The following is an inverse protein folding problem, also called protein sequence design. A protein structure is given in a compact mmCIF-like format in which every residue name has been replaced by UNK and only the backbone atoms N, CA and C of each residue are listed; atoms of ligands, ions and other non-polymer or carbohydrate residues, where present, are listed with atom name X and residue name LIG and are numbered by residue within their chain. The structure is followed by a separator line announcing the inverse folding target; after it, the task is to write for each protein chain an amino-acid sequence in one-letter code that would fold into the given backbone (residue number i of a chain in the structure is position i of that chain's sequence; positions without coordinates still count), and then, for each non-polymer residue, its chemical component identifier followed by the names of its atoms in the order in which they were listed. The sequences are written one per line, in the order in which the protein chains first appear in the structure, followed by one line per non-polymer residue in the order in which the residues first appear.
data_IF_394028622143
#
_entry.id   IF_394028622143
#
_cell.length_a   1.000
_cell.length_b   1.000
_cell.length_c   1.000
_cell.angle_alpha   90.00
_cell.angle_beta   90.00
_cell.angle_gamma   90.00
#
_symmetry.space_group_name_H-M   'P 1'
#
loop_
_entity.id
_entity.type
_entity.pdbx_description
1 polymer ?
#
# COMPACT_ATOMS: atom_id res chain seq x y z
N UNK A 1 2.30 -14.28 -11.88
CA UNK A 1 2.53 -15.13 -11.45
C UNK A 1 1.75 -16.83 -11.74
N UNK A 2 0.17 -16.35 -11.98
CA UNK A 2 -0.42 -17.42 -12.03
C UNK A 2 -0.44 -18.05 -13.63
N UNK A 3 -0.60 -17.45 -14.67
CA UNK A 3 -0.03 -17.82 -15.78
C UNK A 3 1.38 -18.27 -15.83
N UNK A 4 2.34 -17.76 -15.23
CA UNK A 4 3.88 -18.97 -15.03
C UNK A 4 3.32 -20.25 -14.31
N UNK A 5 2.93 -19.97 -13.92
CA UNK A 5 2.46 -21.82 -12.78
C UNK A 5 1.75 -21.95 -13.99
N UNK A 6 0.88 -21.59 -14.38
CA UNK A 6 -0.05 -22.76 -15.40
C UNK A 6 0.61 -22.99 -16.27
N UNK A 7 1.80 -22.41 -16.88
CA UNK A 7 2.74 -22.55 -18.04
C UNK A 7 4.31 -24.15 -17.59
N UNK A 8 4.22 -23.71 -15.80
CA UNK A 8 5.15 -24.40 -15.40
C UNK A 8 4.54 -25.95 -15.63
N UNK A 9 3.19 -25.75 -14.53
CA UNK A 9 2.24 -26.76 -15.04
C UNK A 9 2.12 -27.86 -16.61
N UNK A 10 1.70 -27.34 -16.93
CA UNK A 10 1.57 -27.82 -18.49
C UNK A 10 2.85 -28.12 -19.40
N UNK A 11 3.87 -27.86 -19.05
CA UNK A 11 5.49 -28.35 -19.18
C UNK A 11 5.55 -29.98 -18.41
N UNK A 12 4.77 -29.76 -16.74
CA UNK A 12 5.38 -31.19 -16.28
C UNK A 12 4.60 -32.52 -16.66
N UNK A 13 3.52 -31.51 -16.65
CA UNK A 13 2.28 -32.56 -17.38
C UNK A 13 2.85 -33.80 -18.88
N UNK A 14 3.28 -32.92 -19.53
CA UNK A 14 3.91 -33.29 -20.60
C UNK A 14 5.07 -34.35 -20.22
N UNK A 15 5.68 -34.46 -19.50
CA UNK A 15 6.58 -34.98 -18.81
C UNK A 15 6.44 -36.45 -17.78
N UNK A 16 5.40 -36.12 -17.45
CA UNK A 16 5.20 -37.48 -16.68
C UNK A 16 3.54 -37.63 -16.30
N UNK A 17 3.24 -38.84 -15.92
CA UNK A 17 1.96 -39.25 -15.97
C UNK A 17 1.40 -39.13 -14.41
N UNK A 18 -0.32 -38.91 -14.34
CA UNK A 18 -0.66 -39.00 -13.20
C UNK A 18 -0.37 -38.14 -12.18
N UNK A 19 -0.25 -36.91 -13.12
CA UNK A 19 0.52 -35.05 -12.36
C UNK A 19 -0.63 -34.97 -11.53
N UNK A 20 -0.38 -34.32 -10.44
CA UNK A 20 -1.40 -33.50 -9.35
C UNK A 20 -0.85 -32.43 -9.20
N UNK A 21 -1.58 -30.91 -9.54
CA UNK A 21 -1.63 -30.17 -8.63
C UNK A 21 -1.76 -29.10 -8.33
N UNK A 22 -1.44 -27.73 -7.60
CA UNK A 22 -2.35 -26.69 -6.80
C UNK A 22 -1.33 -25.38 -7.41
N UNK A 23 -1.52 -24.87 -8.06
CA UNK A 23 -1.18 -23.43 -8.16
C UNK A 23 -1.55 -22.11 -6.78
N UNK A 24 -0.75 -21.73 -6.04
CA UNK A 24 -1.41 -20.72 -5.33
C UNK A 24 -0.21 -19.56 -5.39
N UNK A 25 -0.61 -18.10 -5.03
CA UNK A 25 0.33 -17.07 -5.46
C UNK A 25 -1.05 -16.11 -4.44
N UNK A 26 -0.21 -15.62 -3.25
CA UNK A 26 -0.88 -14.42 -2.48
C UNK A 26 -2.39 -14.71 -1.80
N UNK A 27 -3.19 -15.10 -2.53
CA UNK A 27 -4.70 -15.31 -1.96
C UNK A 27 -5.25 -17.05 -1.72
N UNK A 28 -3.69 -17.66 -1.54
CA UNK A 28 -3.70 -19.31 -1.24
C UNK A 28 -3.63 -19.06 0.25
N UNK A 29 -3.50 -20.71 0.76
CA UNK A 29 -3.94 -21.04 2.08
C UNK A 29 -2.75 -21.44 2.62
N UNK A 30 -1.41 -21.44 1.29
CA UNK A 30 -0.25 -21.72 2.10
C UNK A 30 0.55 -19.99 3.06
N UNK A 31 1.45 -19.88 3.80
CA UNK A 31 2.52 -18.90 3.74
C UNK A 31 3.60 -18.78 3.09
N UNK A 32 3.13 -17.81 1.52
CA UNK A 32 4.12 -17.75 0.67
C UNK A 32 5.34 -17.67 1.18
N UNK A 33 5.46 -16.83 1.97
CA UNK A 33 6.98 -16.69 3.16
C UNK A 33 7.86 -17.71 3.68
N UNK A 34 7.04 -18.41 4.05
CA UNK A 34 7.84 -19.67 4.99
C UNK A 34 7.36 -20.89 3.29
N UNK A 35 6.69 -20.60 2.74
CA UNK A 35 7.10 -21.77 1.54
C UNK A 35 8.34 -21.38 0.93
N UNK A 36 9.09 -20.39 1.03
CA UNK A 36 9.62 -19.87 -0.05
C UNK A 36 11.24 -20.28 0.74
N UNK A 37 10.89 -19.95 2.07
CA UNK A 37 12.16 -20.20 3.06
C UNK A 37 12.55 -21.22 2.93
N UNK A 38 11.61 -22.33 2.89
CA UNK A 38 11.53 -23.93 3.21
C UNK A 38 12.28 -24.38 1.52
N UNK A 39 11.71 -23.55 0.48
CA UNK A 39 12.60 -23.82 -0.66
C UNK A 39 13.65 -23.50 -1.25
N UNK A 40 14.15 -22.67 -0.30
CA UNK A 40 16.16 -22.21 -0.42
C UNK A 40 15.88 -21.32 -1.28
N UNK A 41 14.58 -20.06 -1.77
CA UNK A 41 14.83 -19.06 -2.48
C UNK A 41 15.37 -17.93 -1.67
N UNK A 42 15.41 -17.84 0.05
CA UNK A 42 15.89 -16.76 0.54
C UNK A 42 15.50 -17.06 1.62
N UNK A 43 16.60 -16.12 2.91
CA UNK A 43 15.83 -16.10 4.17
C UNK A 43 14.55 -15.08 4.78
N UNK A 44 14.17 -14.98 5.30
CA UNK A 44 13.37 -14.23 5.70
C UNK A 44 13.68 -12.99 6.89
N UNK A 45 13.72 -11.76 6.56
CA UNK A 45 14.31 -10.88 7.09
C UNK A 45 13.55 -10.17 8.20
N UNK A 46 14.35 -9.73 9.28
CA UNK A 46 13.65 -8.83 10.05
C UNK A 46 12.14 -8.08 9.93
N UNK A 47 12.45 -7.83 8.84
CA UNK A 47 10.91 -6.91 8.14
C UNK A 47 9.89 -8.01 7.96
N UNK A 48 10.12 -9.44 7.65
CA UNK A 48 8.82 -10.18 7.61
C UNK A 48 8.91 -10.95 6.26
N UNK A 49 10.11 -10.03 5.50
CA UNK A 49 10.16 -10.87 3.83
C UNK A 49 11.22 -11.55 3.43
N UNK A 50 10.93 -12.26 2.58
CA UNK A 50 12.39 -13.35 1.98
C UNK A 50 12.84 -12.68 0.99
N UNK A 51 14.28 -12.74 1.19
CA UNK A 51 15.37 -12.02 1.05
C UNK A 51 16.32 -12.65 0.12
N UNK A 52 16.51 -12.67 -1.18
CA UNK A 52 17.49 -13.49 -1.66
C UNK A 52 18.62 -12.52 -2.30
N UNK A 53 20.02 -13.16 -2.93
CA UNK A 53 21.65 -12.60 -2.73
C UNK A 53 20.74 -12.13 -4.14
N UNK A 54 20.32 -12.52 -5.38
CA UNK A 54 20.10 -12.01 -6.26
C UNK A 54 18.89 -11.29 -6.36
N UNK A 55 18.21 -11.07 -6.15
CA UNK A 55 16.97 -9.92 -6.43
C UNK A 55 17.07 -9.15 -4.75
N UNK A 56 17.38 -9.41 -3.94
CA UNK A 56 16.74 -9.08 -2.90
C UNK A 56 15.64 -8.98 -2.09
N UNK A 57 14.61 -8.51 -1.35
CA UNK A 57 13.22 -8.69 -1.86
C UNK A 57 12.28 -7.90 -2.76
N UNK A 58 12.94 -7.78 -4.16
CA UNK A 58 12.12 -6.94 -4.84
C UNK A 58 11.35 -8.06 -5.42
N UNK A 59 10.71 -9.76 -5.07
CA UNK A 59 9.87 -10.59 -5.83
C UNK A 59 8.63 -10.80 -5.40
N UNK A 60 8.08 -11.25 -5.91
CA UNK A 60 6.51 -12.10 -6.15
C UNK A 60 6.95 -13.37 -6.16
N UNK A 61 6.12 -13.94 -4.94
CA UNK A 61 6.34 -15.41 -5.35
C UNK A 61 5.10 -15.87 -5.13
N UNK A 62 5.17 -17.40 -4.92
CA UNK A 62 3.98 -18.03 -5.74
C UNK A 62 3.98 -19.83 -5.75
N UNK A 63 3.59 -20.49 -5.59
CA UNK A 63 4.06 -22.19 -4.89
C UNK A 63 2.81 -22.82 -6.07
N UNK A 64 3.40 -24.17 -6.43
CA UNK A 64 2.40 -25.18 -7.15
C UNK A 64 3.02 -26.50 -6.05
N UNK A 65 2.28 -26.95 -5.39
CA UNK A 65 1.94 -27.77 -4.74
C UNK A 65 1.61 -28.86 -5.81
N UNK A 66 2.46 -30.15 -5.44
CA UNK A 66 2.15 -31.25 -6.29
C UNK A 66 2.61 -32.51 -5.48
N UNK A 67 2.05 -33.57 -6.16
CA UNK A 67 2.34 -35.34 -5.86
C UNK A 67 3.52 -35.45 -6.55
N UNK A 68 4.17 -35.07 -6.89
CA UNK A 68 5.89 -35.39 -7.47
C UNK A 68 6.91 -35.45 -5.88
N UNK A 69 7.50 -36.92 -6.32
CA UNK A 69 8.49 -36.82 -5.34
C UNK A 69 9.62 -35.97 -5.98
N UNK A 70 10.16 -35.10 -5.57
CA UNK A 70 11.41 -34.29 -6.08
C UNK A 70 12.56 -34.35 -4.77
N UNK A 71 13.71 -34.78 -4.71
CA UNK A 71 14.35 -34.24 -3.74
C UNK A 71 14.59 -32.38 -3.32
N UNK A 72 14.50 -31.89 -2.21
CA UNK A 72 13.94 -30.90 -1.61
C UNK A 72 15.64 -30.43 -1.90
N UNK A 73 15.48 -28.82 -2.04
CA UNK A 73 16.38 -28.16 -2.29
C UNK A 73 16.52 -27.49 0.12
N UNK A 74 18.05 -27.18 -0.01
CA UNK A 74 18.69 -26.45 1.18
C UNK A 74 17.95 -25.22 1.48
N UNK A 75 18.32 -24.84 2.67
CA UNK A 75 18.24 -23.49 2.97
C UNK A 75 19.09 -22.59 3.27
N UNK A 76 19.26 -21.11 2.84
CA UNK A 76 20.08 -20.40 2.47
C UNK A 76 20.96 -20.53 3.38
N UNK A 77 22.35 -19.89 3.28
CA UNK A 77 23.28 -19.61 4.28
C UNK A 77 23.68 -18.33 5.13
N UNK A 78 22.55 -17.39 4.30
CA UNK A 78 23.12 -16.10 5.08
C UNK A 78 21.56 -15.71 6.00
N UNK A 79 21.68 -14.25 6.30
CA UNK A 79 20.75 -14.12 7.13
C UNK A 79 21.57 -12.22 7.34
N UNK A 80 20.35 -11.61 8.31
CA UNK A 80 19.83 -10.68 8.58
C UNK A 80 21.79 -9.99 9.79
N UNK A 81 22.19 -10.77 10.71
CA UNK A 81 23.07 -10.94 11.55
C UNK A 81 22.51 -9.78 12.54
N UNK A 82 23.62 -8.49 13.25
CA UNK A 82 23.03 -7.50 13.98
C UNK A 82 22.14 -6.68 13.20
N UNK A 83 22.13 -6.59 11.84
CA UNK A 83 21.21 -5.68 11.25
C UNK A 83 19.59 -5.38 11.69
N UNK A 84 19.51 -3.81 11.70
CA UNK A 84 18.48 -3.26 12.67
C UNK A 84 17.80 -2.40 11.54
N UNK A 85 18.29 -2.14 10.74
CA UNK A 85 18.01 -1.15 9.98
C UNK A 85 16.84 -0.66 9.48
N UNK A 86 15.57 -1.96 9.28
CA UNK A 86 14.11 -1.80 8.91
C UNK A 86 13.23 -1.89 10.09
N UNK A 87 13.88 -2.06 11.34
CA UNK A 87 13.02 -2.07 12.81
C UNK A 87 13.59 -0.47 13.45
N UNK A 88 14.18 0.24 12.82
CA UNK A 88 14.86 1.49 12.79
C UNK A 88 14.11 2.82 11.94
N UNK A 89 13.77 2.60 10.91
CA UNK A 89 13.45 2.81 9.48
C UNK A 89 11.80 3.37 9.91
N UNK A 90 11.50 1.61 10.25
CA UNK A 90 9.62 1.65 10.46
C UNK A 90 8.93 3.08 10.99
N UNK A 91 8.05 3.68 10.13
CA UNK A 91 7.18 5.01 10.88
C UNK A 91 6.43 4.62 11.63
N UNK A 92 5.89 3.34 11.80
CA UNK A 92 4.85 3.03 12.74
C UNK A 92 5.58 1.97 14.10
N UNK A 93 6.69 1.81 13.60
CA UNK A 93 7.28 1.09 14.77
C UNK A 93 6.75 -0.34 14.93
N UNK A 94 6.15 -1.28 13.45
CA UNK A 94 5.04 -2.32 13.47
C UNK A 94 5.55 -3.30 13.58
N UNK A 95 7.26 -3.44 12.49
CA UNK A 95 8.26 -4.82 13.06
C UNK A 95 8.45 -5.02 14.61
N UNK A 96 8.68 -6.21 15.19
CA UNK A 96 8.12 -6.47 16.22
C UNK A 96 10.26 -7.00 16.64
N UNK A 97 10.76 -7.43 15.41
CA UNK A 97 12.23 -7.69 15.64
C UNK A 97 13.06 -9.61 15.00
N UNK A 98 11.89 -9.97 14.95
CA UNK A 98 11.75 -11.41 14.75
C UNK A 98 11.19 -12.05 13.80
N UNK A 99 11.31 -11.07 13.12
CA UNK A 99 10.44 -10.90 11.35
C UNK A 99 8.66 -11.67 11.45
N UNK A 100 8.51 -10.97 12.66
CA UNK A 100 6.67 -10.53 13.14
C UNK A 100 6.88 -8.97 13.06
N UNK A 101 5.09 -8.82 13.02
CA UNK A 101 4.98 -7.32 12.75
C UNK A 101 3.57 -7.21 13.89
N UNK A 102 3.30 -6.35 14.05
CA UNK A 102 1.99 -5.75 14.41
C UNK A 102 1.03 -5.33 12.68
N UNK A 103 0.57 -6.23 11.67
CA UNK A 103 0.18 -5.77 10.69
C UNK A 103 -1.09 -4.82 10.75
N UNK A 104 -1.63 -4.04 11.93
CA UNK A 104 -2.93 -3.27 11.95
C UNK A 104 -1.76 -1.98 11.82
N UNK A 105 -0.89 -1.59 12.43
CA UNK A 105 0.04 -0.45 11.98
C UNK A 105 1.06 -0.05 10.87
N UNK A 106 0.66 -1.61 10.22
CA UNK A 106 1.40 -1.23 9.14
C UNK A 106 1.35 -0.15 7.97
N UNK A 107 1.78 0.69 7.14
CA UNK A 107 1.39 1.33 6.10
C UNK A 107 0.73 0.92 4.97
N UNK A 108 1.08 -0.08 4.42
CA UNK A 108 1.22 -0.70 3.50
C UNK A 108 -0.49 -1.09 4.13
N UNK A 109 -0.67 -1.69 5.03
CA UNK A 109 -2.12 -1.96 5.65
C UNK A 109 -3.08 -0.75 5.47
N UNK A 110 -2.72 0.08 6.10
CA UNK A 110 -3.31 1.68 6.31
C UNK A 110 -3.99 2.24 4.86
N UNK A 111 -3.19 2.32 4.17
CA UNK A 111 -3.44 2.39 2.82
C UNK A 111 -4.43 2.02 2.44
N UNK A 112 -4.49 0.47 2.60
CA UNK A 112 -5.79 -0.43 1.99
C UNK A 112 -6.81 -0.96 3.20
N UNK A 113 -6.86 -0.36 4.01
CA UNK A 113 -7.65 -0.28 5.12
C UNK A 113 -9.22 0.80 4.92
N UNK A 114 -10.53 0.30 5.16
CA UNK A 114 -11.61 0.97 4.78
C UNK A 114 -12.01 1.76 5.83
N UNK A 115 -12.63 2.90 5.29
CA UNK A 115 -12.87 3.66 6.36
C UNK A 115 -11.92 5.13 6.61
N UNK A 116 -11.81 5.60 7.64
CA UNK A 116 -10.79 6.54 7.83
C UNK A 116 -9.68 6.46 8.59
N UNK A 117 -8.62 6.82 7.75
CA UNK A 117 -7.14 6.69 8.58
C UNK A 117 -7.36 7.07 9.85
N UNK A 118 -6.49 6.46 11.08
CA UNK A 118 -6.41 7.10 12.25
C UNK A 118 -4.81 8.52 11.74
N UNK A 119 -5.27 9.60 12.71
CA UNK A 119 -4.60 10.53 12.68
C UNK A 119 -2.96 10.53 13.12
N UNK A 120 -2.56 9.34 13.52
CA UNK A 120 -1.28 9.17 13.90
C UNK A 120 -0.11 9.02 12.52
N UNK A 121 -1.43 8.05 10.93
CA UNK A 121 -0.72 7.61 9.85
C UNK A 121 -0.56 8.42 9.09
N UNK A 122 -1.65 9.51 8.84
CA UNK A 122 -2.03 10.21 7.89
C UNK A 122 -0.91 10.77 7.37
N UNK A 123 -0.09 12.18 8.64
CA UNK A 123 1.44 12.25 7.51
C UNK A 123 2.58 11.14 7.41
N UNK A 124 2.39 10.15 8.10
CA UNK A 124 3.97 9.46 7.81
C UNK A 124 3.36 8.47 6.53
N UNK A 125 2.33 8.09 5.63
CA UNK A 125 2.30 7.58 4.37
C UNK A 125 2.65 9.10 3.04
N UNK A 126 3.22 9.82 3.31
CA UNK A 126 3.59 11.32 3.16
C UNK A 126 2.92 11.29 1.78
N UNK A 127 3.55 10.90 0.34
CA UNK A 127 2.89 10.71 -0.97
C UNK A 127 2.73 9.79 -1.18
N UNK A 128 2.99 8.19 -0.77
CA UNK A 128 2.85 6.99 -1.19
C UNK A 128 1.59 6.59 -0.52
N UNK A 129 0.58 6.64 -1.88
CA UNK A 129 -1.32 6.28 -1.98
C UNK A 129 -1.66 4.70 -1.46
N UNK A 130 -0.86 3.86 -2.13
CA UNK A 130 -0.79 2.58 -2.01
C UNK A 130 0.83 1.89 -1.54
N UNK A 131 0.45 0.97 -0.46
CA UNK A 131 1.94 0.08 -0.18
C UNK A 131 2.61 0.81 0.84
N UNK A 132 3.80 0.66 1.11
CA UNK A 132 4.87 0.81 1.70
C UNK A 132 6.11 0.41 1.72
N UNK A 133 7.50 0.59 1.19
CA UNK A 133 8.55 0.01 1.08
C UNK A 133 9.73 0.56 1.59
N UNK A 134 9.34 1.50 2.95
CA UNK A 134 10.31 2.52 3.69
C UNK A 134 11.18 0.75 4.41
N UNK A 135 11.07 -0.04 4.54
CA UNK A 135 11.54 -1.48 5.08
C UNK A 135 12.74 -2.24 4.01
N UNK A 136 12.31 -1.94 3.04
CA UNK A 136 12.63 -2.96 1.69
C UNK A 136 13.84 -1.76 1.57
N UNK A 137 13.88 -0.68 1.52
CA UNK A 137 14.33 0.52 0.82
C UNK A 137 15.82 0.65 1.46
N UNK A 138 15.44 0.53 2.88
CA UNK A 138 16.88 0.78 3.94
C UNK A 138 17.68 -0.94 3.77
N UNK A 139 16.76 -1.89 3.34
CA UNK A 139 17.20 -2.74 3.17
C UNK A 139 19.07 -3.10 2.88
N UNK A 140 20.03 -3.65 3.59
CA UNK A 140 21.16 -4.01 2.47
C UNK A 140 21.18 -4.46 1.63
N UNK A 141 20.46 -5.63 0.89
CA UNK A 141 20.42 -6.25 0.32
C UNK A 141 19.79 -5.65 -0.86
N UNK A 142 19.01 -4.93 -0.59
CA UNK A 142 18.31 -3.98 -2.34
C UNK A 142 19.44 -3.00 -2.66
N UNK A 143 20.40 -3.10 -1.73
CA UNK A 143 21.03 -1.83 -2.58
C UNK A 143 22.15 -2.16 -3.76
N UNK A 144 21.64 -1.30 -4.77
CA UNK A 144 22.46 -1.15 -5.87
C UNK A 144 21.78 -2.67 -6.75
N UNK A 145 20.31 -3.04 -6.40
CA UNK A 145 19.24 -3.61 -7.46
C UNK A 145 19.28 -2.87 -8.64
N UNK A 146 18.82 -3.49 -9.20
CA UNK A 146 18.69 -3.30 -10.68
C UNK A 146 17.61 -4.52 -11.46
N UNK A 147 16.73 -5.00 -11.14
CA UNK A 147 15.82 -6.14 -11.51
C UNK A 147 15.16 -6.12 -12.74
N UNK A 148 15.18 -7.18 -13.67
CA UNK A 148 14.74 -7.07 -14.59
C UNK A 148 13.15 -6.97 -14.47
N UNK A 149 12.17 -5.97 -15.42
CA UNK A 149 10.73 -5.86 -14.69
C UNK A 149 10.00 -6.96 -15.08
N UNK A 150 9.12 -8.12 -14.41
CA UNK A 150 9.05 -8.68 -14.55
C UNK A 150 7.17 -8.35 -15.48
N UNK A 151 7.30 -7.42 -15.74
CA UNK A 151 5.94 -6.93 -16.71
C UNK A 151 6.66 -5.22 -16.98
N UNK A 152 6.04 -4.62 -18.45
CA UNK A 152 5.93 -3.23 -18.69
C UNK A 152 5.36 -2.50 -17.39
N UNK A 153 5.73 -1.43 -17.25
CA UNK A 153 5.41 -0.51 -15.93
C UNK A 153 4.82 0.62 -16.89
N UNK A 154 4.00 1.00 -16.81
CA UNK A 154 3.28 2.83 -17.16
C UNK A 154 3.32 3.26 -15.92
N UNK A 155 4.38 4.94 -16.19
CA UNK A 155 4.62 5.07 -15.40
C UNK A 155 3.11 6.84 -14.82
N UNK A 156 2.38 6.33 -15.40
CA UNK A 156 1.31 7.31 -15.03
C UNK A 156 0.49 6.49 -14.03
N UNK A 157 0.52 5.21 -14.23
CA UNK A 157 -0.21 4.27 -13.42
C UNK A 157 0.78 4.36 -11.91
N UNK A 158 2.03 4.43 -11.61
CA UNK A 158 3.52 3.95 -11.02
C UNK A 158 2.79 5.57 -9.79
N UNK A 159 2.92 6.12 -10.83
CA UNK A 159 2.78 7.71 -9.79
C UNK A 159 1.65 8.85 -10.85
N UNK A 160 0.63 8.47 -10.35
CA UNK A 160 -0.33 9.24 -10.72
C UNK A 160 -0.67 10.70 -10.74
N UNK A 161 -0.96 11.58 -11.40
CA UNK A 161 -1.41 12.76 -11.13
C UNK A 161 -2.31 12.86 -9.89
N UNK A 162 -2.04 13.07 -8.98
CA UNK A 162 -2.94 12.94 -7.98
C UNK A 162 -4.42 14.26 -7.87
N UNK A 163 -4.72 15.40 -8.65
CA UNK A 163 -5.99 16.25 -8.55
C UNK A 163 -6.54 15.05 -9.63
N UNK A 164 -6.23 14.90 -10.60
CA UNK A 164 -6.82 14.34 -12.03
C UNK A 164 -7.57 13.13 -11.76
N UNK A 165 -6.72 12.35 -10.47
CA UNK A 165 -6.75 10.89 -10.09
C UNK A 165 -7.94 11.11 -9.42
N UNK A 166 -8.68 12.33 -8.43
CA UNK A 166 -9.70 13.23 -7.79
C UNK A 166 -11.21 12.70 -8.41
N UNK A 167 -11.17 12.89 -9.88
CA UNK A 167 -11.98 13.03 -11.14
C UNK A 167 -12.77 11.84 -11.35
N UNK A 168 -11.81 10.62 -11.19
CA UNK A 168 -12.09 9.67 -11.85
C UNK A 168 -13.82 9.09 -11.16
N UNK A 169 -14.08 8.35 -12.17
CA UNK A 169 -15.68 7.82 -11.74
C UNK A 169 -15.22 6.41 -11.67
N UNK A 170 -15.64 5.53 -10.88
CA UNK A 170 -15.69 3.93 -11.01
C UNK A 170 -15.13 3.27 -12.54
N UNK A 171 -15.87 3.79 -13.77
CA UNK A 171 -15.62 3.24 -15.02
C UNK A 171 -14.48 3.95 -15.34
N UNK A 172 -13.90 4.87 -15.14
CA UNK A 172 -12.71 5.59 -15.84
C UNK A 172 -11.67 4.63 -14.64
N UNK A 173 -11.89 5.10 -13.45
CA UNK A 173 -10.90 4.08 -13.04
C UNK A 173 -10.75 2.70 -13.12
N UNK A 174 -11.72 1.91 -13.37
CA UNK A 174 -11.36 0.13 -13.86
C UNK A 174 -11.02 0.58 -15.35
N UNK A 175 -11.13 0.95 -15.99
CA UNK A 175 -10.62 0.88 -16.97
C UNK A 175 -8.87 1.51 -17.49
N UNK A 176 -8.51 2.36 -16.34
CA UNK A 176 -6.92 3.23 -16.22
C UNK A 176 -6.57 1.98 -15.29
N UNK A 177 -6.98 1.96 -13.94
CA UNK A 177 -5.96 0.94 -13.40
C UNK A 177 -6.43 -0.22 -12.77
N UNK A 178 -7.87 -0.75 -13.38
CA UNK A 178 -8.38 -2.11 -13.16
C UNK A 178 -7.25 -3.27 -13.40
N UNK A 179 -6.19 -3.27 -14.12
CA UNK A 179 -5.08 -4.32 -14.14
C UNK A 179 -3.98 -4.18 -13.08
N UNK A 180 -3.99 -3.60 -12.38
CA UNK A 180 -2.79 -3.11 -11.13
C UNK A 180 -3.24 -3.91 -10.47
N UNK A 181 -2.47 -4.51 -8.98
CA UNK A 181 -2.35 -4.91 -8.21
C UNK A 181 -3.82 -4.11 -7.05
N UNK A 182 -3.38 -3.00 -7.09
CA UNK A 182 -3.91 -1.42 -6.43
C UNK A 182 -4.89 -1.50 -6.33
N UNK A 183 -5.73 -2.06 -7.53
CA UNK A 183 -7.31 -1.39 -7.77
C UNK A 183 -8.38 -2.67 -6.74
N UNK A 184 -7.24 -3.72 -6.33
CA UNK A 184 -8.33 -4.49 -5.72
C UNK A 184 -9.71 -4.00 -4.77
N UNK A 185 -9.39 -2.96 -3.80
CA UNK A 185 -10.31 -2.33 -3.32
C UNK A 185 -10.97 -1.39 -3.98
N UNK A 186 -10.68 -0.94 -5.01
CA UNK A 186 -11.71 0.21 -5.97
C UNK A 186 -11.02 1.66 -5.72
N UNK A 187 -11.30 2.40 -6.42
CA UNK A 187 -10.96 3.80 -5.89
C UNK A 187 -11.04 4.68 -4.33
N UNK A 188 -11.84 4.00 -3.71
CA UNK A 188 -12.19 4.78 -2.66
C UNK A 188 -11.02 5.19 -1.64
N UNK A 189 -10.49 3.64 -1.44
CA UNK A 189 -9.01 4.15 -0.71
C UNK A 189 -8.10 5.21 -1.18
N UNK A 190 -7.78 4.87 -2.52
CA UNK A 190 -7.09 5.48 -3.04
C UNK A 190 -7.14 7.02 -2.85
N UNK A 191 -8.59 7.53 -3.35
CA UNK A 191 -8.50 9.03 -3.81
C UNK A 191 -8.67 9.40 -2.50
N UNK A 192 -9.04 9.07 -1.35
CA UNK A 192 -8.69 9.49 0.40
C UNK A 192 -6.98 9.26 0.66
N UNK A 193 -6.45 8.37 -0.03
CA UNK A 193 -5.04 8.43 0.37
C UNK A 193 -4.37 9.47 -0.84
N UNK A 194 -5.10 9.89 -1.95
CA UNK A 194 -4.72 11.12 -2.52
C UNK A 194 -4.76 12.41 -1.54
N UNK A 195 -6.29 12.44 -1.03
CA UNK A 195 -6.54 13.59 -0.53
C UNK A 195 -5.28 13.94 0.84
N UNK A 196 -4.78 12.66 1.45
CA UNK A 196 -3.73 13.26 2.20
C UNK A 196 -2.33 12.99 2.14
N UNK A 197 -2.41 12.14 0.79
CA UNK A 197 -0.99 12.76 -0.54
C UNK A 197 -0.78 14.64 -0.54
N UNK A 198 -1.81 14.74 -1.24
CA UNK A 198 -2.02 16.54 -1.46
C UNK A 198 -1.75 17.32 0.37
N UNK A 199 -2.22 17.23 1.29
CA UNK A 199 -1.88 17.52 2.55
C UNK A 199 -0.82 17.54 2.60
N UNK A 200 -0.20 16.39 2.84
CA UNK A 200 1.48 15.89 3.18
C UNK A 200 2.33 16.61 2.14
N UNK A 201 1.65 16.76 1.01
CA UNK A 201 2.59 17.81 -0.31
C UNK A 201 2.91 19.43 0.21
N UNK A 202 1.89 19.66 1.46
CA UNK A 202 1.36 21.20 0.62
C UNK A 202 1.24 21.83 -0.13
N UNK A 203 0.31 21.09 -1.40
CA UNK A 203 -0.09 21.42 -2.61
C UNK A 203 -1.64 22.49 -2.52
N UNK A 204 -1.41 23.40 -2.17
CA UNK A 204 -2.35 24.72 -2.40
C UNK A 204 -3.52 25.06 -3.49
N UNK A 205 -2.80 23.79 -4.74
CA UNK A 205 -3.81 23.94 -5.79
C UNK A 205 -5.32 23.05 -5.09
N UNK A 206 -4.80 22.40 -4.33
CA UNK A 206 -5.82 21.27 -4.30
C UNK A 206 -6.93 21.72 -3.80
N UNK A 207 -6.64 22.75 -2.68
CA UNK A 207 -8.14 23.55 -1.85
C UNK A 207 -9.14 24.01 -2.43
N UNK A 208 -9.20 24.27 -3.80
CA UNK A 208 -10.99 24.30 -4.57
C UNK A 208 -11.34 23.30 -4.69
N UNK A 209 -10.63 22.29 -4.90
CA UNK A 209 -10.91 20.54 -5.38
C UNK A 209 -11.27 20.25 -3.76
N UNK A 210 -11.00 20.24 -3.00
CA UNK A 210 -11.06 19.20 -1.38
C UNK A 210 -12.84 20.63 -1.46
N UNK A 211 -12.83 21.67 -1.10
CA UNK A 211 -13.78 22.18 -1.17
C UNK A 211 -15.33 21.58 -1.81
N UNK A 212 -14.93 21.28 -3.01
CA UNK A 212 -15.86 20.66 -3.96
C UNK A 212 -15.96 19.45 -3.21
N UNK A 213 -15.31 18.44 -2.66
CA UNK A 213 -15.63 17.32 -2.17
C UNK A 213 -16.54 17.29 -0.89
N UNK A 214 -16.20 18.68 -0.20
CA UNK A 214 -17.05 18.59 1.06
C UNK A 214 -18.38 18.86 0.63
N UNK A 215 -18.33 20.37 -0.42
CA UNK A 215 -19.64 20.88 -0.84
C UNK A 215 -21.28 19.41 -1.52
N UNK A 216 -20.15 18.69 -2.18
CA UNK A 216 -21.16 17.58 -3.04
C UNK A 216 -21.41 16.37 -2.25
N UNK A 217 -20.92 16.20 -0.93
CA UNK A 217 -20.92 15.16 0.47
C UNK A 217 -21.28 13.87 -0.42
N UNK A 218 -20.85 13.53 -1.51
CA UNK A 218 -20.66 12.17 -2.02
C UNK A 218 -19.90 10.66 -1.47
N UNK A 219 -19.37 11.20 -0.65
CA UNK A 219 -18.63 9.97 0.33
C UNK A 219 -18.00 10.54 1.81
N UNK A 220 -18.63 10.52 2.38
CA UNK A 220 -18.41 10.79 3.74
C UNK A 220 -16.67 10.48 4.43
N UNK A 221 -16.14 9.66 3.89
CA UNK A 221 -15.03 9.76 4.47
C UNK A 221 -14.07 10.28 3.48
N UNK A 222 -14.57 10.47 2.34
CA UNK A 222 -13.91 11.77 1.01
C UNK A 222 -14.07 13.11 1.92
N UNK A 223 -14.64 13.73 2.31
CA UNK A 223 -15.44 14.78 3.08
C UNK A 223 -14.79 14.97 4.33
N UNK A 224 -14.30 13.97 5.42
CA UNK A 224 -14.17 14.23 6.71
C UNK A 224 -12.18 14.17 6.48
N UNK A 225 -12.00 13.68 5.11
CA UNK A 225 -10.50 13.80 4.93
C UNK A 225 -10.26 15.14 4.39
N UNK A 226 -10.67 15.52 3.15
CA UNK A 226 -10.95 16.90 2.41
C UNK A 226 -11.08 17.95 3.84
N UNK A 227 -12.00 18.00 4.82
CA UNK A 227 -12.08 18.78 5.86
C UNK A 227 -10.27 18.87 6.55
N UNK A 228 -10.06 17.81 7.20
CA UNK A 228 -8.78 17.58 8.32
C UNK A 228 -7.49 18.21 6.84
N UNK A 229 -7.61 17.93 5.68
CA UNK A 229 -6.75 18.15 4.56
C UNK A 229 -6.80 20.03 4.20
N UNK A 230 -7.76 20.62 4.24
CA UNK A 230 -7.33 22.11 4.49
C UNK A 230 -6.96 22.68 5.69
N UNK A 231 -7.57 22.04 6.97
CA UNK A 231 -6.94 22.47 8.02
C UNK A 231 -4.90 22.17 8.32
N UNK A 232 -4.66 21.33 7.45
CA UNK A 232 -3.14 21.11 7.26
C UNK A 232 -2.54 21.72 6.09
N UNK A 233 -3.19 22.68 5.13
CA UNK A 233 -3.27 23.49 3.71
C UNK A 233 -3.04 24.91 4.32
N UNK A 234 -4.32 25.37 4.76
CA UNK A 234 -4.39 26.69 5.31
C UNK A 234 -3.93 26.75 6.86
N UNK A 235 -2.83 27.40 7.00
CA UNK A 235 -2.06 27.53 8.38
C UNK A 235 -2.30 28.89 8.88
N UNK A 236 -3.05 29.58 8.13
CA UNK A 236 -3.63 31.01 8.49
C UNK A 236 -4.96 31.10 7.65
N UNK A 237 -6.69 30.69 7.65
CA UNK A 237 -7.11 30.78 7.47
C UNK A 237 -7.71 32.30 7.30
N UNK A 238 -8.37 33.14 5.95
CA UNK A 238 -8.95 34.52 6.37
C UNK A 238 -10.33 34.53 6.40
N UNK A 239 -10.99 35.47 6.71
CA UNK A 239 -12.30 35.54 7.38
C UNK A 239 -13.37 34.79 6.55
N UNK A 240 -13.10 35.20 5.28
CA UNK A 240 -14.06 34.43 4.17
C UNK A 240 -13.92 32.82 4.27
N UNK A 241 -12.84 31.96 4.29
CA UNK A 241 -12.40 30.43 4.69
C UNK A 241 -13.27 30.12 6.11
N UNK A 242 -12.44 31.01 7.74
CA UNK A 242 -14.00 30.68 8.49
C UNK A 242 -15.00 30.63 8.26
N UNK A 243 -15.39 31.44 7.60
CA UNK A 243 -17.14 31.59 7.61
C UNK A 243 -17.46 30.55 6.62
N UNK A 244 -17.02 29.91 5.24
CA UNK A 244 -17.03 28.71 4.94
C UNK A 244 -16.93 27.48 5.94
N UNK A 245 -16.07 27.38 6.42
CA UNK A 245 -15.98 26.29 7.31
C UNK A 245 -17.50 26.12 8.88
N UNK A 246 -17.55 27.32 8.85
CA UNK A 246 -18.87 27.81 10.15
C UNK A 246 -20.25 27.35 9.57
N UNK A 247 -20.22 27.56 7.98
CA UNK A 247 -21.39 27.31 7.43
C UNK A 247 -21.60 25.75 7.23
N UNK A 248 -20.71 25.32 7.15
CA UNK A 248 -20.64 23.45 7.05
C UNK A 248 -21.85 22.98 8.14
N UNK A 249 -22.32 21.74 8.13
CA UNK A 249 -23.10 21.23 8.81
C UNK A 249 -23.25 19.95 8.44
N UNK A 250 -21.63 19.07 8.76
CA UNK A 250 -21.89 17.34 8.37
C UNK A 250 -22.70 16.83 9.34
N UNK A 251 -23.41 15.66 8.58
CA UNK A 251 -24.43 14.71 8.73
C UNK A 251 -23.25 13.51 9.93
N UNK A 252 -22.72 13.29 9.32
CA UNK A 252 -22.11 11.91 9.43
C UNK A 252 -20.88 12.26 10.86
N UNK A 253 -20.54 11.35 11.94
CA UNK A 253 -19.48 11.57 12.78
C UNK A 253 -18.46 11.91 12.55
N UNK A 254 -17.49 11.58 11.34
CA UNK A 254 -16.30 11.45 11.32
C UNK A 254 -15.62 12.96 10.32
N UNK A 255 -17.09 13.00 9.96
CA UNK A 255 -16.74 14.87 9.61
C UNK A 255 -17.33 15.78 10.46
N UNK A 256 -17.60 15.33 11.35
CA UNK A 256 -18.16 16.44 12.71
C UNK A 256 -16.71 16.22 13.36
N UNK A 257 -16.23 15.01 13.69
CA UNK A 257 -15.05 15.08 14.26
C UNK A 257 -13.84 16.23 13.77
N UNK A 258 -13.47 15.94 12.65
CA UNK A 258 -13.17 16.87 11.62
C UNK A 258 -12.94 18.13 11.70
N UNK A 259 -14.37 18.52 11.32
CA UNK A 259 -14.77 20.10 11.92
C UNK A 259 -14.54 20.21 13.26
N UNK A 260 -14.48 19.69 13.94
CA UNK A 260 -14.55 20.23 15.17
C UNK A 260 -12.91 20.89 16.36
N UNK A 261 -12.32 19.51 15.47
CA UNK A 261 -10.56 19.27 15.38
C UNK A 261 -10.22 20.53 14.55
N UNK A 262 -10.66 21.13 13.61
CA UNK A 262 -10.46 22.48 12.72
C UNK A 262 -10.67 23.42 13.30
N UNK A 263 -12.00 23.78 14.47
CA UNK A 263 -12.50 24.67 14.76
C UNK A 263 -11.58 25.12 15.88
N UNK A 264 -11.01 23.97 16.77
CA UNK A 264 -10.14 24.24 17.87
C UNK A 264 -8.81 25.17 17.49
N UNK A 265 -8.23 23.92 15.97
CA UNK A 265 -7.38 24.68 15.33
C UNK A 265 -6.40 25.61 14.75
N UNK A 266 -8.07 26.89 14.53
CA UNK A 266 -8.39 27.82 13.71
C UNK A 266 -8.77 29.16 14.81
N UNK A 267 -9.57 28.67 15.78
CA UNK A 267 -10.61 29.56 16.79
C UNK A 267 -11.67 29.92 16.48
N UNK A 268 -12.83 29.36 16.36
CA UNK A 268 -13.82 29.85 15.58
C UNK A 268 -14.94 28.95 15.46
#
# INVERSE_FOLDING_TARGET
MQDKLQRLAAGIEALTQDFEYKGMVDTGALVDTAVARRAGIGFIGKNGLVISKEFGSYMYLGELITNLDIEPDQPVDYDCGDCRRCLDACPTSCLIGDGTMNAKRCLSFQTQDKGMMALEFRKKIKTVIYGCDICQICCPYNKGLNNPLASKIDPDLAEPELIPFLELSNKEFKAKFGHIAASWRGKNILQRNVIIALANGHDRSAIVKLMEIIDKQHNPIHVATAIWALGELIKKPNQEMIAYMQSLSPKDLDSQKELESLRTKWQF
#
